data_IF_250145591694
#
_entry.id   IF_250145591694
#
_cell.length_a   1.000
_cell.length_b   1.000
_cell.length_c   1.000
_cell.angle_alpha   90.00
_cell.angle_beta   90.00
_cell.angle_gamma   90.00
#
_symmetry.space_group_name_H-M   'P 1'
#
loop_
_entity.id
_entity.type
_entity.pdbx_description
1 polymer ?
#
# COMPACT_ATOMS: atom_id res chain seq x y z
N UNK A 1 24.03 -15.99 4.43
CA UNK A 1 22.72 -16.58 5.34
C UNK A 1 21.61 -15.07 5.06
N UNK A 2 20.41 -15.38 5.00
CA UNK A 2 19.44 -13.78 4.97
C UNK A 2 19.28 -13.69 6.58
N UNK A 3 19.71 -12.52 6.77
CA UNK A 3 19.85 -11.41 8.25
C UNK A 3 17.70 -11.97 8.83
N UNK A 4 18.00 -12.33 10.44
CA UNK A 4 16.16 -12.80 10.44
C UNK A 4 15.70 -11.06 10.92
N UNK A 5 14.55 -11.45 10.56
CA UNK A 5 12.86 -10.23 10.50
C UNK A 5 13.18 -9.89 11.99
N UNK A 6 13.22 -8.54 12.58
CA UNK A 6 13.03 -7.97 13.84
C UNK A 6 12.19 -7.25 13.81
N UNK A 7 11.20 -7.26 13.18
CA UNK A 7 10.26 -6.17 13.06
C UNK A 7 8.79 -7.23 13.27
N UNK A 8 7.95 -7.02 14.48
CA UNK A 8 6.83 -7.45 14.98
C UNK A 8 5.69 -7.89 14.09
N UNK A 9 5.63 -7.38 12.99
CA UNK A 9 4.99 -7.57 11.68
C UNK A 9 5.81 -7.67 10.84
N UNK A 10 5.25 -8.67 9.37
CA UNK A 10 5.83 -8.63 8.15
C UNK A 10 5.62 -6.88 7.51
N UNK A 11 7.28 -7.14 6.91
CA UNK A 11 7.38 -5.52 5.87
C UNK A 11 7.18 -6.17 4.68
N UNK A 12 6.45 -4.93 3.50
CA UNK A 12 6.61 -5.24 2.39
C UNK A 12 7.19 -3.80 2.24
N UNK A 13 7.93 -3.63 0.91
CA UNK A 13 8.09 -2.52 -0.02
C UNK A 13 7.44 -1.92 -1.23
N UNK A 14 6.74 -0.95 -0.74
CA UNK A 14 6.14 -0.57 -1.57
C UNK A 14 6.76 0.32 -3.03
N UNK A 15 6.90 -0.14 -4.46
CA UNK A 15 7.64 0.30 -4.92
C UNK A 15 7.15 1.42 -5.85
N UNK A 16 5.94 2.13 -5.97
CA UNK A 16 5.06 2.98 -6.36
C UNK A 16 6.41 4.54 -6.72
N UNK A 17 6.98 4.67 -5.78
CA UNK A 17 8.24 5.79 -5.72
C UNK A 17 9.18 5.56 -6.96
N UNK A 18 9.35 4.04 -7.71
CA UNK A 18 10.35 3.80 -8.52
C UNK A 18 9.46 3.58 -10.05
N UNK A 19 10.11 4.45 -10.91
CA UNK A 19 10.35 4.62 -12.52
C UNK A 19 10.79 5.76 -13.12
N UNK A 20 9.87 6.19 -14.32
CA UNK A 20 10.85 6.88 -15.34
C UNK A 20 10.74 8.58 -15.12
N UNK A 21 11.48 9.70 -14.94
CA UNK A 21 11.48 10.91 -14.61
C UNK A 21 10.24 11.44 -15.26
N UNK A 22 9.75 12.21 -14.61
CA UNK A 22 8.62 12.80 -14.62
C UNK A 22 7.16 11.78 -14.57
N UNK A 23 7.29 10.68 -14.45
CA UNK A 23 5.88 9.47 -14.50
C UNK A 23 5.21 10.03 -13.21
N UNK A 24 4.04 9.76 -12.99
CA UNK A 24 3.57 10.59 -12.01
C UNK A 24 3.69 9.76 -10.49
N UNK A 25 3.76 10.02 -9.20
CA UNK A 25 4.10 9.01 -8.44
C UNK A 25 6.11 9.06 -8.39
N UNK A 26 6.46 8.33 -9.12
CA UNK A 26 8.11 8.61 -9.40
C UNK A 26 8.99 9.21 -9.15
N UNK A 27 9.89 9.00 -8.30
CA UNK A 27 11.10 9.39 -7.48
C UNK A 27 12.42 9.03 -7.39
N UNK A 28 12.39 8.19 -7.73
CA UNK A 28 13.64 7.05 -7.84
C UNK A 28 13.62 6.54 -8.89
N UNK A 29 14.64 7.28 -9.86
CA UNK A 29 14.80 7.09 -11.73
C UNK A 29 15.78 6.17 -11.92
N UNK A 30 16.86 5.88 -10.87
CA UNK A 30 17.68 5.17 -11.67
C UNK A 30 17.90 3.55 -10.94
N UNK A 31 18.57 2.72 -11.77
CA UNK A 31 18.47 1.38 -10.99
C UNK A 31 19.93 1.17 -10.06
N UNK A 32 20.53 1.98 -9.88
CA UNK A 32 21.71 2.23 -9.23
C UNK A 32 21.03 2.43 -8.08
N UNK A 33 20.30 3.96 -7.30
CA UNK A 33 19.25 3.74 -6.20
C UNK A 33 18.58 2.93 -6.00
N UNK A 34 17.47 2.49 -6.76
CA UNK A 34 16.93 1.39 -6.67
C UNK A 34 17.45 0.62 -5.82
N UNK A 35 18.33 -0.19 -6.38
CA UNK A 35 19.04 -1.25 -6.42
C UNK A 35 19.26 -0.71 -4.96
N UNK A 36 20.07 0.04 -4.27
CA UNK A 36 20.70 0.27 -2.85
C UNK A 36 19.56 0.45 -1.87
N UNK A 37 18.20 1.18 -2.33
CA UNK A 37 16.87 1.10 -1.76
C UNK A 37 17.05 -0.60 -1.41
N UNK A 38 16.67 -1.24 -1.81
CA UNK A 38 16.50 -2.95 -1.83
C UNK A 38 17.57 -3.65 -0.83
N UNK A 39 18.78 -3.32 -1.47
CA UNK A 39 20.03 -3.57 -0.84
C UNK A 39 19.84 -3.56 1.06
N UNK A 40 19.30 -2.61 0.98
CA UNK A 40 18.48 -2.15 2.60
C UNK A 40 17.71 -2.58 3.15
N UNK A 41 16.43 -2.81 2.27
CA UNK A 41 15.65 -3.30 2.94
C UNK A 41 15.40 -4.85 2.96
N UNK A 42 16.44 -5.81 1.82
CA UNK A 42 16.97 -6.92 2.24
C UNK A 42 18.14 -7.32 3.47
N UNK A 43 19.14 -6.21 3.65
CA UNK A 43 19.80 -6.41 4.62
C UNK A 43 18.85 -6.62 6.70
N UNK A 44 17.90 -6.16 6.05
CA UNK A 44 16.65 -6.42 7.37
C UNK A 44 16.17 -7.69 7.75
N UNK A 45 16.19 -8.68 6.23
CA UNK A 45 15.45 -9.92 6.14
C UNK A 45 13.89 -10.05 5.75
N UNK A 46 14.03 -8.59 4.93
CA UNK A 46 12.58 -8.76 3.98
C UNK A 46 13.11 -8.74 2.85
N UNK A 47 11.81 -9.32 1.66
CA UNK A 47 12.09 -9.48 0.46
C UNK A 47 10.93 -9.68 -0.53
N UNK A 48 9.57 -9.34 0.23
CA UNK A 48 8.48 -9.19 -0.53
C UNK A 48 8.55 -7.64 -1.03
N UNK A 49 8.74 -7.60 -2.45
CA UNK A 49 8.03 -6.09 -2.89
C UNK A 49 6.74 -6.17 -3.86
N UNK A 50 6.10 -5.12 -4.01
CA UNK A 50 4.58 -4.61 -4.01
C UNK A 50 4.58 -3.76 -5.37
N UNK A 51 4.46 -3.81 -6.19
CA UNK A 51 4.21 -3.17 -7.46
C UNK A 51 2.64 -2.80 -7.94
N UNK A 52 2.72 -2.08 -9.27
CA UNK A 52 1.47 -2.15 -10.11
C UNK A 52 1.43 -2.09 -11.44
N UNK A 53 0.93 -2.20 -12.42
CA UNK A 53 0.49 -1.77 -13.52
C UNK A 53 0.39 -0.44 -14.06
N UNK A 54 -0.20 0.25 -12.92
CA UNK A 54 -0.25 1.50 -12.97
C UNK A 54 0.45 2.60 -12.09
N UNK A 55 1.86 1.97 -11.75
CA UNK A 55 2.78 2.77 -11.19
C UNK A 55 3.46 2.91 -12.00
N UNK A 56 4.01 4.63 -11.72
CA UNK A 56 4.86 5.33 -13.54
C UNK A 56 4.31 5.30 -14.08
N UNK A 57 3.57 4.83 -14.86
CA UNK A 57 2.92 4.81 -16.55
C UNK A 57 3.11 3.34 -16.71
N UNK A 58 3.81 2.26 -15.31
CA UNK A 58 3.99 1.04 -15.85
C UNK A 58 5.64 0.82 -16.17
N UNK A 59 6.17 1.95 -15.80
CA UNK A 59 7.55 1.77 -15.74
C UNK A 59 8.15 1.23 -14.27
N UNK A 60 7.22 1.09 -13.15
CA UNK A 60 7.76 1.10 -11.84
C UNK A 60 8.33 -0.92 -12.34
N UNK A 61 7.31 -1.31 -13.46
CA UNK A 61 7.28 -2.79 -13.54
C UNK A 61 8.61 -3.15 -14.38
N UNK A 62 9.18 -2.45 -15.49
CA UNK A 62 9.78 -2.31 -15.76
C UNK A 62 11.08 -2.18 -15.22
N UNK A 63 11.31 -1.07 -14.40
CA UNK A 63 12.45 -1.21 -13.88
C UNK A 63 12.90 -2.43 -13.01
N UNK A 64 11.46 -2.53 -12.26
CA UNK A 64 11.82 -3.85 -10.87
C UNK A 64 12.56 -5.35 -12.22
N UNK A 65 12.29 -5.10 -13.47
CA UNK A 65 12.23 -6.40 -13.95
C UNK A 65 13.87 -5.98 -14.39
N UNK A 66 14.30 -5.00 -14.88
CA UNK A 66 15.83 -4.31 -15.28
C UNK A 66 16.65 -4.63 -13.42
N UNK A 67 16.32 -4.52 -12.86
CA UNK A 67 16.63 -5.00 -11.52
C UNK A 67 17.49 -5.95 -10.87
N UNK A 68 16.87 -6.96 -12.25
CA UNK A 68 16.91 -8.21 -12.01
C UNK A 68 16.55 -9.21 -10.95
N UNK A 69 14.83 -9.00 -10.28
CA UNK A 69 14.44 -9.33 -8.88
C UNK A 69 14.92 -10.46 -8.51
N UNK A 70 14.63 -11.62 -9.52
CA UNK A 70 14.58 -13.11 -9.39
C UNK A 70 15.86 -13.45 -8.84
N UNK A 71 17.15 -12.68 -9.29
CA UNK A 71 18.37 -13.25 -8.75
C UNK A 71 19.08 -12.37 -7.39
N UNK A 72 17.85 -11.34 -7.01
CA UNK A 72 17.93 -10.61 -5.68
C UNK A 72 16.97 -11.63 -4.89
N UNK A 73 16.17 -12.80 -5.44
CA UNK A 73 15.61 -13.76 -4.15
C UNK A 73 14.19 -12.88 -3.28
N UNK A 74 13.69 -12.01 -4.18
CA UNK A 74 13.10 -11.08 -3.88
C UNK A 74 11.19 -12.19 -4.35
N UNK A 75 10.45 -11.62 -3.27
CA UNK A 75 8.99 -12.35 -3.68
C UNK A 75 8.53 -10.86 -4.57
N UNK A 76 7.74 -11.01 -5.66
CA UNK A 76 6.88 -9.79 -6.61
C UNK A 76 5.88 -9.90 -6.79
N UNK A 77 5.26 -8.86 -5.71
CA UNK A 77 3.29 -8.57 -6.41
C UNK A 77 3.56 -7.73 -6.96
N UNK A 78 2.37 -7.70 -8.26
CA UNK A 78 1.81 -6.50 -8.74
C UNK A 78 0.36 -6.41 -8.78
N UNK A 79 -0.34 -5.44 -9.92
CA UNK A 79 -1.70 -5.48 -9.73
C UNK A 79 -2.30 -4.45 -10.79
N UNK A 80 -3.45 -5.17 -10.89
CA UNK A 80 -4.21 -4.85 -11.94
C UNK A 80 -5.15 -3.73 -11.82
N UNK A 81 -5.66 -2.09 -11.81
CA UNK A 81 -6.45 -1.04 -11.71
C UNK A 81 -7.85 -0.71 -12.55
N UNK A 82 -8.39 -1.13 -12.45
CA UNK A 82 -9.96 -0.47 -13.11
C UNK A 82 -9.96 0.69 -13.22
N UNK A 83 -9.91 1.26 -14.23
CA UNK A 83 -10.16 2.84 -14.28
C UNK A 83 -12.00 3.24 -14.79
N UNK A 84 -12.15 2.49 -15.26
CA UNK A 84 -13.31 2.61 -15.62
C UNK A 84 -14.66 3.02 -14.81
N UNK A 85 -15.02 4.58 -15.17
CA UNK A 85 -16.10 4.65 -13.88
C UNK A 85 -15.34 5.69 -13.24
N UNK A 86 -13.89 5.95 -13.32
CA UNK A 86 -13.08 6.72 -11.95
C UNK A 86 -12.82 7.61 -12.55
N UNK A 87 -12.09 8.82 -11.23
CA UNK A 87 -11.53 9.98 -12.07
C UNK A 87 -10.08 9.38 -11.87
N UNK A 88 -9.52 9.53 -13.11
CA UNK A 88 -8.27 9.10 -13.40
C UNK A 88 -6.95 10.16 -14.11
N UNK A 89 -5.98 10.50 -13.68
CA UNK A 89 -5.15 11.48 -13.89
C UNK A 89 -5.35 11.89 -15.79
N UNK A 90 -5.44 12.79 -15.84
CA UNK A 90 -5.05 13.11 -17.29
C UNK A 90 -4.43 12.37 -18.16
N UNK A 91 -4.80 12.00 -19.29
CA UNK A 91 -4.21 11.00 -20.76
C UNK A 91 -4.19 9.53 -19.98
N UNK A 92 -4.44 9.14 -18.84
CA UNK A 92 -4.63 7.65 -18.57
C UNK A 92 -6.21 6.92 -19.86
N UNK A 93 -5.84 5.52 -19.74
CA UNK A 93 -7.17 5.01 -20.59
C UNK A 93 -7.99 4.90 -19.06
N UNK A 94 -9.02 5.65 -19.08
CA UNK A 94 -10.16 5.27 -18.56
C UNK A 94 -11.41 4.35 -18.97
N UNK A 95 -10.94 3.45 -19.80
CA UNK A 95 -11.69 2.25 -19.82
C UNK A 95 -11.24 0.74 -19.29
N UNK A 96 -10.59 0.90 -18.97
CA UNK A 96 -9.97 -0.41 -18.18
C UNK A 96 -11.02 -0.83 -16.99
N UNK A 97 -11.64 -1.79 -17.45
CA UNK A 97 -12.04 -3.15 -16.38
C UNK A 97 -12.11 -4.34 -16.02
N UNK A 98 -12.30 -5.20 -15.73
CA UNK A 98 -12.19 -6.47 -15.11
C UNK A 98 -13.28 -7.68 -16.11
N UNK A 99 -13.09 -7.21 -17.45
CA UNK A 99 -13.19 -8.14 -18.60
C UNK A 99 -12.03 -9.39 -18.45
N UNK A 100 -12.31 -10.62 -19.19
CA UNK A 100 -11.51 -11.88 -19.09
C UNK A 100 -10.18 -11.33 -19.90
N UNK A 101 -10.57 -10.94 -20.93
CA UNK A 101 -10.18 -10.26 -22.17
C UNK A 101 -8.54 -9.26 -21.46
N UNK A 102 -8.92 -8.27 -20.60
CA UNK A 102 -8.41 -7.20 -20.50
C UNK A 102 -7.47 -7.60 -18.81
N UNK A 103 -8.06 -8.62 -18.14
CA UNK A 103 -7.70 -9.01 -17.28
C UNK A 103 -6.35 -9.89 -17.31
N UNK A 104 -6.29 -10.96 -18.70
CA UNK A 104 -5.47 -11.64 -19.50
C UNK A 104 -4.12 -10.46 -20.00
N UNK A 105 -4.75 -9.59 -20.55
CA UNK A 105 -3.51 -8.29 -21.59
C UNK A 105 -2.95 -8.46 -20.57
N UNK A 106 -3.31 -7.30 -19.75
CA UNK A 106 -3.23 -6.35 -18.28
C UNK A 106 -1.70 -7.60 -17.58
N UNK A 107 -2.12 -8.75 -16.86
CA UNK A 107 -1.11 -9.89 -16.54
C UNK A 107 -0.35 -10.01 -17.13
N UNK A 108 -0.37 -10.66 -18.60
CA UNK A 108 0.44 -10.27 -19.36
C UNK A 108 1.53 -9.60 -19.92
N UNK A 109 1.00 -8.26 -19.45
CA UNK A 109 1.89 -7.25 -20.05
C UNK A 109 2.42 -6.89 -18.72
N UNK A 110 2.14 -7.10 -17.22
CA UNK A 110 2.91 -7.17 -16.50
C UNK A 110 4.31 -8.06 -16.10
N UNK A 111 3.75 -9.54 -16.75
CA UNK A 111 4.87 -10.32 -16.19
C UNK A 111 5.96 -10.27 -17.32
N UNK A 112 5.67 -9.57 -18.44
CA UNK A 112 6.45 -9.55 -19.69
C UNK A 112 7.43 -7.83 -18.71
N UNK A 113 6.64 -7.17 -18.59
CA UNK A 113 7.86 -6.09 -18.21
C UNK A 113 8.45 -6.41 -16.61
N UNK A 114 8.04 -7.11 -15.94
CA UNK A 114 9.01 -7.81 -14.39
C UNK A 114 9.81 -9.11 -15.15
N UNK A 115 9.78 -8.97 -16.89
CA UNK A 115 10.62 -10.07 -17.06
C UNK A 115 10.44 -11.55 -16.77
N UNK A 116 9.34 -11.96 -15.99
CA UNK A 116 9.19 -13.45 -15.56
C UNK A 116 7.85 -14.21 -16.03
N UNK A 117 7.67 -15.43 -15.74
CA UNK A 117 6.13 -15.81 -16.59
C UNK A 117 5.21 -16.25 -15.28
N UNK A 118 5.73 -15.99 -13.82
CA UNK A 118 4.76 -15.97 -12.88
C UNK A 118 5.16 -15.02 -11.80
N UNK A 119 4.03 -14.56 -11.25
CA UNK A 119 4.25 -13.11 -9.56
C UNK A 119 4.09 -14.27 -8.78
N UNK A 120 4.30 -13.98 -6.97
CA UNK A 120 4.26 -14.36 -6.36
C UNK A 120 2.70 -13.96 -5.79
N UNK A 121 2.16 -12.89 -6.13
CA UNK A 121 0.99 -12.42 -5.89
C UNK A 121 0.10 -11.20 -6.95
N UNK A 122 -0.88 -11.59 -7.53
CA UNK A 122 -1.60 -10.88 -8.34
C UNK A 122 -2.83 -9.82 -7.44
N UNK A 123 -2.73 -8.63 -7.94
CA UNK A 123 -3.90 -8.15 -7.15
C UNK A 123 -5.11 -7.73 -8.20
N UNK A 124 -6.31 -7.49 -8.00
CA UNK A 124 -7.30 -6.92 -8.30
C UNK A 124 -7.47 -5.42 -7.36
N UNK A 125 -6.40 -4.40 -8.27
CA UNK A 125 -6.16 -3.09 -7.43
C UNK A 125 -7.14 -2.23 -6.87
N UNK A 126 -8.13 -2.76 -7.45
CA UNK A 126 -9.76 -1.86 -6.98
C UNK A 126 -11.43 -2.83 -7.36
N UNK A 127 -12.43 -2.58 -7.16
CA UNK A 127 -13.15 -3.18 -7.35
C UNK A 127 -13.55 -2.56 -8.95
N UNK A 128 -14.13 -3.57 -10.08
CA UNK A 128 -14.56 -2.87 -11.11
C UNK A 128 -16.44 -3.19 -10.97
N UNK A 129 -17.17 -2.33 -10.72
CA UNK A 129 -18.42 -2.73 -10.48
C UNK A 129 -19.05 -2.80 -11.98
N UNK A 130 -18.75 -2.86 -12.94
CA UNK A 130 -19.49 -2.67 -14.37
C UNK A 130 -19.21 -4.08 -14.82
N UNK A 131 -18.05 -4.79 -14.47
CA UNK A 131 -18.29 -6.45 -14.63
C UNK A 131 -18.64 -7.27 -13.24
N UNK A 132 -19.40 -8.34 -13.76
CA UNK A 132 -20.16 -9.10 -12.75
C UNK A 132 -18.66 -9.86 -11.85
N UNK A 133 -19.19 -10.02 -10.48
CA UNK A 133 -17.67 -10.38 -9.59
C UNK A 133 -17.58 -11.90 -9.92
N UNK A 134 -18.58 -13.25 -10.83
CA UNK A 134 -19.00 -14.13 -11.50
C UNK A 134 -17.82 -14.05 -12.44
N UNK A 135 -17.97 -13.35 -13.55
CA UNK A 135 -17.11 -13.37 -14.41
C UNK A 135 -15.71 -12.81 -14.41
N UNK A 136 -15.48 -12.10 -13.53
CA UNK A 136 -14.65 -11.73 -13.08
C UNK A 136 -12.90 -12.96 -12.24
N UNK A 137 -13.85 -13.07 -11.01
CA UNK A 137 -13.15 -14.66 -10.68
C UNK A 137 -13.07 -15.54 -11.11
N UNK A 138 -14.18 -15.92 -12.31
CA UNK A 138 -13.77 -17.24 -13.02
C UNK A 138 -12.79 -16.67 -14.08
N UNK A 139 -12.29 -15.38 -14.14
CA UNK A 139 -11.29 -15.05 -15.40
C UNK A 139 -10.03 -15.32 -14.12
N UNK A 140 -9.95 -14.70 -13.12
CA UNK A 140 -8.61 -14.78 -11.95
C UNK A 140 -8.85 -16.00 -12.34
N UNK A 141 -9.96 -16.79 -12.00
CA UNK A 141 -9.43 -18.54 -11.66
C UNK A 141 -8.73 -19.06 -12.65
N UNK A 142 -9.23 -19.29 -14.21
CA UNK A 142 -8.59 -19.32 -15.25
C UNK A 142 -6.79 -19.22 -15.21
N UNK A 143 -6.84 -17.89 -15.11
CA UNK A 143 -5.37 -17.44 -14.99
C UNK A 143 -4.60 -17.87 -13.90
N UNK A 144 -4.79 -18.13 -13.00
CA UNK A 144 -4.01 -18.99 -11.51
C UNK A 144 -4.22 -20.19 -12.16
N UNK A 145 -4.71 -20.86 -12.27
CA UNK A 145 -4.77 -22.42 -13.16
C UNK A 145 -3.30 -22.48 -14.05
N UNK A 146 -3.72 -21.16 -15.26
CA UNK A 146 -2.60 -21.36 -16.15
C UNK A 146 -0.87 -21.52 -15.46
N UNK A 147 -1.17 -21.00 -13.84
CA UNK A 147 0.46 -20.76 -13.40
C UNK A 147 0.92 -19.49 -13.06
N UNK A 148 -0.08 -18.27 -13.72
CA UNK A 148 0.50 -17.02 -13.56
C UNK A 148 1.06 -16.17 -12.40
N UNK A 149 0.36 -16.46 -11.45
CA UNK A 149 0.70 -16.38 -9.88
C UNK A 149 0.45 -17.36 -9.11
N UNK A 150 0.58 -17.37 -7.99
CA UNK A 150 0.58 -18.11 -6.88
C UNK A 150 -0.47 -17.93 -5.66
N UNK A 151 -0.58 -16.40 -5.43
CA UNK A 151 -1.56 -15.88 -4.46
C UNK A 151 -2.53 -14.77 -5.42
N UNK A 152 -3.96 -14.54 -4.55
CA UNK A 152 -4.60 -14.17 -5.19
C UNK A 152 -4.97 -12.88 -3.84
N UNK A 153 -4.54 -11.31 -4.97
CA UNK A 153 -4.99 -10.16 -3.60
C UNK A 153 -5.93 -9.66 -4.09
N UNK A 154 -6.98 -9.00 -3.54
CA UNK A 154 -8.28 -7.61 -3.56
C UNK A 154 -7.37 -6.46 -2.61
N UNK A 155 -8.29 -5.37 -3.36
CA UNK A 155 -7.57 -4.03 -2.48
C UNK A 155 -8.59 -3.16 -3.19
N UNK A 156 -9.02 -2.34 -2.04
CA UNK A 156 -10.27 -1.42 -1.81
C UNK A 156 -11.72 -1.56 -2.18
N UNK A 157 -11.68 -2.77 -1.66
CA UNK A 157 -13.53 -3.58 -2.09
C UNK A 157 -14.30 -3.25 -0.71
N UNK A 158 -15.35 -3.18 -0.35
CA UNK A 158 -16.22 -3.23 0.94
C UNK A 158 -16.05 -4.43 1.57
N UNK A 159 -16.64 -4.33 2.72
CA UNK A 159 -16.42 -5.67 3.28
C UNK A 159 -17.55 -6.47 3.12
N UNK A 160 -18.50 -6.47 2.33
CA UNK A 160 -19.57 -6.98 1.54
C UNK A 160 -19.69 -7.62 0.38
N UNK A 161 -18.71 -6.83 -0.50
CA UNK A 161 -17.85 -7.54 -1.73
C UNK A 161 -16.73 -8.25 -1.71
N UNK A 162 -16.16 -8.27 0.01
CA UNK A 162 -15.17 -9.61 0.19
C UNK A 162 -16.18 -11.13 0.48
N UNK A 163 -16.78 -10.79 1.17
CA UNK A 163 -17.75 -11.21 1.57
C UNK A 163 -18.51 -12.48 0.62
N UNK A 164 -19.08 -11.43 -0.13
CA UNK A 164 -19.41 -11.91 -1.87
C UNK A 164 -18.40 -13.07 -2.44
N UNK A 165 -17.12 -12.00 -2.36
CA UNK A 165 -16.50 -12.91 -3.93
C UNK A 165 -15.80 -14.29 -2.53
N UNK A 166 -15.55 -14.20 -1.76
CA UNK A 166 -15.37 -15.08 -1.24
C UNK A 166 -16.50 -16.43 -0.79
N UNK A 167 -17.67 -16.14 -1.21
CA UNK A 167 -18.51 -17.28 -1.03
C UNK A 167 -18.99 -17.91 -2.66
N UNK A 168 -18.89 -17.00 -3.62
CA UNK A 168 -18.83 -17.20 -4.92
C UNK A 168 -17.76 -18.02 -5.37
N UNK A 169 -16.70 -17.86 -5.04
CA UNK A 169 -15.11 -18.54 -5.06
C UNK A 169 -15.41 -20.05 -4.52
N UNK A 170 -16.08 -20.01 -3.25
CA UNK A 170 -16.15 -21.44 -2.21
C UNK A 170 -16.89 -21.86 -2.93
N UNK A 171 -18.39 -21.40 -3.65
CA UNK A 171 -18.86 -22.68 -4.52
C UNK A 171 -18.89 -22.58 -5.31
N UNK A 172 -18.31 -22.15 -6.21
CA UNK A 172 -17.31 -23.03 -7.59
C UNK A 172 -16.50 -23.52 -7.65
N UNK A 173 -15.74 -23.56 -6.41
CA UNK A 173 -14.50 -24.40 -5.87
C UNK A 173 -13.31 -23.34 -6.79
N UNK A 174 -13.11 -21.88 -6.78
CA UNK A 174 -12.53 -21.15 -7.63
C UNK A 174 -11.26 -20.67 -6.41
N UNK A 175 -10.22 -20.12 -7.03
CA UNK A 175 -9.21 -19.30 -6.29
C UNK A 175 -9.76 -18.51 -5.43
N UNK A 176 -9.37 -18.48 -4.20
CA UNK A 176 -10.08 -17.51 -3.03
C UNK A 176 -9.06 -16.53 -2.99
N UNK A 177 -9.21 -15.20 -2.82
CA UNK A 177 -8.26 -13.87 -2.22
C UNK A 177 -7.38 -14.65 -1.06
N UNK A 178 -5.92 -14.72 -1.41
CA UNK A 178 -5.24 -14.68 0.16
C UNK A 178 -4.91 -13.94 1.00
N UNK A 179 -5.05 -12.37 0.03
CA UNK A 179 -4.70 -11.44 1.26
C UNK A 179 -5.88 -10.13 0.62
N UNK A 180 -6.10 -8.75 1.59
CA UNK A 180 -6.60 -8.16 1.27
C UNK A 180 -5.40 -6.74 1.52
N UNK A 181 -5.30 -5.60 0.54
CA UNK A 181 -4.50 -4.79 0.76
C UNK A 181 -5.28 -3.58 1.08
N UNK A 182 -5.20 -3.14 1.68
CA UNK A 182 -6.11 -1.33 2.13
C UNK A 182 -5.49 -0.33 2.92
N UNK A 183 -6.43 0.62 3.00
CA UNK A 183 -5.43 1.76 3.50
C UNK A 183 -5.47 1.63 5.67
N UNK A 184 -4.72 1.57 6.10
CA UNK A 184 -4.76 1.75 7.26
C UNK A 184 -3.75 2.63 8.10
N UNK A 185 -3.75 3.09 9.11
CA UNK A 185 -2.34 3.90 9.81
C UNK A 185 -3.33 4.59 11.09
N UNK A 186 -2.71 5.36 12.54
CA UNK A 186 -3.11 5.27 13.58
C UNK A 186 -3.89 7.04 13.30
N UNK A 187 -4.15 7.40 12.23
CA UNK A 187 -5.11 7.99 12.61
C UNK A 187 -6.70 7.56 11.00
N UNK A 188 -6.40 6.80 10.64
CA UNK A 188 -7.52 6.11 9.93
C UNK A 188 -7.23 4.92 10.40
N UNK A 189 -8.41 4.17 11.04
CA UNK A 189 -8.77 2.96 11.46
C UNK A 189 -9.77 2.70 10.91
N UNK A 190 -11.06 2.81 10.07
CA UNK A 190 -12.13 2.83 9.83
C UNK A 190 -12.14 1.26 8.95
N UNK A 191 -11.36 0.70 8.80
CA UNK A 191 -11.58 -0.73 8.88
C UNK A 191 -11.95 -1.96 10.03
N UNK A 192 -11.28 -1.17 11.10
CA UNK A 192 -11.47 -2.05 12.28
C UNK A 192 -12.55 -2.53 12.89
N UNK A 193 -13.95 -1.90 12.81
CA UNK A 193 -15.41 -2.54 13.32
C UNK A 193 -15.88 -3.54 12.13
N UNK A 194 -15.69 -3.28 11.20
CA UNK A 194 -16.29 -4.30 9.63
C UNK A 194 -15.14 -5.18 9.17
N UNK A 195 -14.69 -4.74 8.11
CA UNK A 195 -13.44 -5.10 7.47
C UNK A 195 -12.72 -5.94 7.98
N UNK A 196 -11.46 -6.05 9.27
CA UNK A 196 -10.78 -6.97 9.86
C UNK A 196 -11.82 -7.65 10.35
N UNK A 197 -13.04 -7.92 10.92
CA UNK A 197 -13.64 -9.06 11.19
C UNK A 197 -14.01 -10.02 10.02
N UNK A 198 -14.46 -9.39 9.08
CA UNK A 198 -14.84 -10.09 7.87
C UNK A 198 -13.63 -10.76 7.21
N UNK A 199 -12.26 -10.70 6.89
CA UNK A 199 -10.79 -11.05 6.68
C UNK A 199 -10.67 -11.87 7.54
N UNK A 200 -10.76 -11.75 8.79
CA UNK A 200 -10.65 -12.80 9.59
C UNK A 200 -11.85 -13.83 9.81
N UNK A 201 -12.88 -13.70 9.38
CA UNK A 201 -13.62 -14.38 8.94
C UNK A 201 -13.92 -15.89 8.16
N UNK A 202 -12.93 -15.19 7.10
CA UNK A 202 -12.50 -15.97 5.11
C UNK A 202 -10.68 -16.43 5.73
N UNK A 203 -10.47 -15.80 6.65
CA UNK A 203 -8.99 -16.23 6.78
C UNK A 203 -8.11 -15.60 5.65
N UNK A 204 -8.28 -14.25 5.44
CA UNK A 204 -7.48 -13.64 5.11
C UNK A 204 -6.72 -12.69 5.72
N UNK A 205 -5.28 -12.37 5.14
CA UNK A 205 -4.16 -11.76 5.57
C UNK A 205 -4.23 -10.34 5.10
N UNK A 206 -4.18 -9.52 5.88
CA UNK A 206 -4.67 -8.09 5.46
C UNK A 206 -3.01 -7.08 4.96
N UNK A 207 -2.82 -6.38 4.44
CA UNK A 207 -1.62 -6.29 3.66
C UNK A 207 -2.09 -4.24 4.29
N UNK A 208 -1.40 -3.43 4.93
CA UNK A 208 -1.90 -2.65 4.74
C UNK A 208 -0.76 -1.13 3.97
N UNK A 209 -1.22 -0.18 3.27
CA UNK A 209 -0.71 0.80 2.74
C UNK A 209 -1.31 1.59 3.45
N UNK A 210 -0.23 3.05 3.24
CA UNK A 210 0.05 4.48 4.00
C UNK A 210 -0.12 4.42 5.58
N UNK A 211 1.17 3.76 6.18
CA UNK A 211 1.15 3.70 7.15
C UNK A 211 1.60 5.43 7.89
N UNK A 212 2.42 5.99 7.47
CA UNK A 212 2.77 7.48 7.32
C UNK A 212 1.01 8.05 6.86
N UNK A 213 0.01 7.76 6.13
CA UNK A 213 -0.36 8.48 5.96
C UNK A 213 -0.78 9.53 5.24
N UNK A 214 0.28 8.57 3.73
CA UNK A 214 1.07 9.27 2.51
C UNK A 214 2.20 10.00 3.05
N UNK A 215 2.87 10.16 4.37
CA UNK A 215 3.91 11.02 4.57
C UNK A 215 2.77 12.56 5.61
N UNK A 216 2.15 12.27 5.69
CA UNK A 216 1.23 13.20 6.59
C UNK A 216 1.95 12.78 8.05
N UNK A 217 2.25 12.11 8.45
CA UNK A 217 3.19 11.70 9.53
C UNK A 217 4.19 11.83 9.70
N UNK A 218 5.09 12.59 9.24
CA UNK A 218 6.66 12.94 8.95
C UNK A 218 7.17 14.38 9.58
N UNK A 219 6.99 15.27 10.26
CA UNK A 219 7.46 16.14 10.26
C UNK A 219 7.35 17.65 9.60
N UNK A 220 6.85 16.88 8.52
CA UNK A 220 6.92 18.11 6.79
C UNK A 220 5.72 19.07 6.96
N UNK A 221 4.56 19.07 7.40
CA UNK A 221 3.82 19.62 6.89
C UNK A 221 2.78 20.20 8.12
N UNK A 222 2.62 21.70 8.13
CA UNK A 222 2.29 22.45 9.26
C UNK A 222 0.75 23.06 8.40
N UNK A 223 -0.33 23.59 9.85
CA UNK A 223 -0.96 23.79 9.37
C UNK A 223 -1.22 24.77 8.55
N UNK A 224 0.09 26.18 9.06
CA UNK A 224 0.34 27.37 7.94
C UNK A 224 1.16 27.40 6.35
N UNK A 225 1.29 26.10 6.08
CA UNK A 225 1.81 26.17 4.95
C UNK A 225 0.74 26.39 3.65
N UNK A 226 1.62 27.50 2.78
CA UNK A 226 0.66 27.23 2.02
C UNK A 226 0.94 26.68 0.87
N UNK A 227 0.76 26.32 -0.50
CA UNK A 227 0.62 25.53 -1.26
C UNK A 227 2.06 25.60 -2.23
N UNK A 228 2.74 27.06 -1.97
CA UNK A 228 3.74 27.38 -2.63
C UNK A 228 5.02 26.72 -2.07
N UNK A 229 4.72 26.29 -0.73
CA UNK A 229 5.53 25.60 0.40
C UNK A 229 5.29 24.53 0.09
N UNK A 230 5.28 23.54 -0.43
CA UNK A 230 4.95 22.03 -1.00
C UNK A 230 6.01 22.08 -1.61
N UNK A 231 6.77 21.19 -1.88
CA UNK A 231 7.91 20.60 -2.81
C UNK A 231 7.30 20.17 -4.00
N UNK A 232 7.51 20.33 -5.24
CA UNK A 232 6.85 19.93 -6.25
C UNK A 232 7.09 18.34 -6.64
N UNK A 233 6.37 17.68 -6.47
CA UNK A 233 5.76 16.32 -6.98
C UNK A 233 5.90 15.52 -5.81
N UNK A 234 5.83 16.62 -4.42
CA UNK A 234 5.50 15.70 -3.24
C UNK A 234 4.29 15.49 -3.20
N UNK A 235 3.80 14.47 -2.41
CA UNK A 235 2.78 13.44 -2.57
C UNK A 235 1.62 14.42 -2.03
N UNK A 236 2.02 15.62 -1.34
CA UNK A 236 0.82 16.52 -1.78
C UNK A 236 0.48 17.85 -2.27
N UNK A 237 1.58 18.02 -3.03
CA UNK A 237 1.61 19.10 -4.28
C UNK A 237 0.29 19.22 -4.99
N UNK A 238 -0.23 20.24 -4.26
CA UNK A 238 -1.78 20.31 -4.73
C UNK A 238 -1.16 20.32 -6.57
N UNK A 239 -0.64 20.79 -7.40
CA UNK A 239 -0.44 20.80 -8.83
C UNK A 239 -0.69 19.50 -9.26
N UNK A 240 -0.41 18.33 -9.02
CA UNK A 240 -0.89 16.85 -9.16
C UNK A 240 -1.46 16.04 -8.71
N UNK A 241 -2.04 15.21 -9.46
CA UNK A 241 -3.61 14.32 -9.48
C UNK A 241 -3.30 13.44 -8.01
N UNK A 242 -2.28 13.12 -7.71
CA UNK A 242 -1.57 12.58 -6.79
C UNK A 242 -1.84 13.63 -5.40
N UNK A 243 -1.67 14.91 -5.39
CA UNK A 243 -1.14 15.12 -4.59
C UNK A 243 -2.80 15.56 -4.36
N UNK A 244 -3.64 16.52 -4.89
CA UNK A 244 -5.14 16.49 -4.58
C UNK A 244 -5.88 15.51 -4.21
N UNK A 245 -5.14 14.09 -4.02
CA UNK A 245 -6.11 13.20 -3.45
C UNK A 245 -5.55 12.42 -2.50
N UNK A 246 -4.28 12.99 -1.77
CA UNK A 246 -3.94 13.25 -0.69
C UNK A 246 -4.32 14.27 0.47
N UNK A 247 -4.10 15.42 -0.45
CA UNK A 247 -4.90 16.42 0.23
C UNK A 247 -6.30 16.27 0.80
N UNK A 248 -6.81 15.46 0.05
CA UNK A 248 -9.17 15.45 0.43
C UNK A 248 -8.72 14.71 1.59
N UNK A 249 -7.73 13.60 1.50
CA UNK A 249 -7.80 12.58 2.98
C UNK A 249 -6.92 12.97 3.80
N UNK A 250 -6.18 13.75 3.86
CA UNK A 250 -5.82 14.22 5.24
C UNK A 250 -4.93 15.56 5.58
N UNK A 251 -5.27 16.64 4.22
CA UNK A 251 -5.21 17.88 4.64
C UNK A 251 -6.35 19.03 4.97
N UNK A 252 -6.74 18.59 6.34
CA UNK A 252 -8.37 19.34 6.60
C UNK A 252 -7.86 19.25 8.26
N UNK A 253 -8.44 20.38 9.11
CA UNK A 253 -8.13 20.99 10.51
C UNK A 253 -8.17 19.54 11.84
N UNK A 254 -8.82 18.58 11.27
CA UNK A 254 -9.25 17.63 12.44
C UNK A 254 -7.63 16.95 12.16
N UNK A 255 -7.57 16.66 10.96
CA UNK A 255 -5.62 15.97 11.06
C UNK A 255 -4.59 16.92 11.58
N UNK A 256 -4.83 18.12 11.05
CA UNK A 256 -4.38 19.47 12.24
C UNK A 256 -3.98 18.71 13.92
N UNK A 257 -5.33 19.37 13.97
CA UNK A 257 -5.47 18.86 15.40
C UNK A 257 -5.02 17.57 15.98
N UNK A 258 -4.84 16.58 15.47
CA UNK A 258 -4.04 15.20 15.62
C UNK A 258 -2.82 15.31 15.78
N UNK A 259 -2.20 16.05 14.68
CA UNK A 259 -0.82 16.51 15.07
C UNK A 259 -0.37 17.38 15.95
N UNK A 260 -1.22 18.24 16.59
CA UNK A 260 -1.04 19.32 17.75
C UNK A 260 -0.90 18.66 18.99
N UNK A 261 -1.82 17.44 19.18
CA UNK A 261 -1.67 16.25 20.17
C UNK A 261 -0.68 15.50 20.30
N UNK A 262 -0.20 15.38 19.33
CA UNK A 262 0.98 14.14 19.23
C UNK A 262 2.35 14.93 19.12
N UNK A 263 2.57 15.86 18.80
CA UNK A 263 4.04 16.76 17.93
C UNK A 263 4.60 17.18 19.84
N UNK A 264 3.81 17.65 20.72
CA UNK A 264 4.65 18.04 21.97
C UNK A 264 4.78 16.65 22.81
N UNK A 265 4.22 15.46 23.06
CA UNK A 265 4.17 14.12 23.36
C UNK A 265 5.35 13.31 22.81
N UNK A 266 5.48 13.66 21.81
CA UNK A 266 6.99 12.90 20.58
C UNK A 266 8.06 13.33 20.96
N UNK A 267 8.36 14.67 21.36
CA UNK A 267 9.14 15.82 21.03
C UNK A 267 9.44 15.64 22.64
N UNK A 268 8.36 15.73 24.19
CA UNK A 268 9.12 15.27 25.27
C UNK A 268 10.08 13.65 25.40
N UNK A 269 9.52 12.81 23.87
CA UNK A 269 10.42 11.58 23.91
C UNK A 269 11.26 11.17 22.86
N UNK A 270 11.87 12.54 22.74
CA UNK A 270 12.57 12.86 21.57
C UNK A 270 12.42 11.43 20.26
N UNK A 271 10.94 11.54 19.96
CA UNK A 271 10.41 10.79 18.90
C UNK A 271 10.21 11.79 17.58
N UNK A 272 10.45 11.32 16.48
CA UNK A 272 9.65 11.54 15.07
C UNK A 272 8.28 11.27 15.06
N UNK A 273 7.27 11.91 14.07
CA UNK A 273 6.15 11.74 14.09
C UNK A 273 6.08 10.54 13.27
N UNK A 274 6.78 10.00 11.94
CA UNK A 274 7.23 8.71 11.71
C UNK A 274 7.51 7.87 12.80
N UNK A 275 8.22 8.02 13.29
CA UNK A 275 8.96 6.59 14.49
C UNK A 275 7.21 6.75 15.35
N UNK A 276 6.95 7.60 15.51
CA UNK A 276 5.62 7.10 16.40
C UNK A 276 4.55 6.70 15.40
N UNK A 277 4.35 6.85 14.19
CA UNK A 277 3.43 5.90 13.09
C UNK A 277 4.14 4.79 12.62
N UNK A 278 4.49 4.27 12.51
CA UNK A 278 5.36 2.94 12.53
C UNK A 278 5.76 2.35 13.91
N UNK A 279 6.34 2.67 14.74
CA UNK A 279 5.63 2.10 15.82
C UNK A 279 4.34 1.77 16.75
N UNK A 280 3.72 2.38 15.94
CA UNK A 280 1.95 2.23 16.39
C UNK A 280 1.14 1.11 15.30
N UNK A 281 2.03 0.86 14.56
CA UNK A 281 1.36 -0.01 13.24
C UNK A 281 1.96 -1.62 13.66
N UNK A 282 2.96 -1.35 14.43
CA UNK A 282 3.69 -2.41 14.65
C UNK A 282 3.65 -3.43 15.67
N UNK A 283 3.19 -2.18 17.08
CA UNK A 283 2.94 -2.86 18.43
C UNK A 283 1.27 -2.46 18.47
N UNK A 284 0.82 -1.64 18.21
CA UNK A 284 -0.38 -1.26 18.37
C UNK A 284 -1.72 -0.94 18.40
N UNK A 285 -1.78 -1.85 16.95
CA UNK A 285 -2.25 -2.01 15.60
C UNK A 285 -3.50 -3.26 15.69
N UNK A 286 -4.07 -4.01 14.90
CA UNK A 286 -5.03 -4.70 14.75
C UNK A 286 -3.99 -6.03 13.92
N UNK A 287 -3.00 -5.43 13.59
CA UNK A 287 -1.98 -6.25 12.64
C UNK A 287 -1.68 -7.48 13.10
N UNK A 288 -1.53 -8.47 13.22
CA UNK A 288 -1.43 -9.73 13.56
C UNK A 288 -0.49 -10.69 12.27
N UNK A 289 1.12 -10.74 13.00
CA UNK A 289 1.74 -11.41 12.31
C UNK A 289 2.03 -12.90 11.72
N UNK A 290 1.30 -13.67 12.26
CA UNK A 290 0.28 -14.93 12.44
C UNK A 290 -0.88 -15.03 12.29
N UNK A 291 -0.98 -14.09 11.49
CA UNK A 291 -2.49 -13.62 9.98
C UNK A 291 -2.06 -13.83 9.20
N UNK A 292 -0.77 -13.73 8.76
CA UNK A 292 0.39 -13.16 7.68
C UNK A 292 0.01 -11.71 7.33
N UNK A 293 -0.35 -10.84 8.45
CA UNK A 293 -0.16 -9.34 7.76
C UNK A 293 0.60 -8.52 7.60
N UNK A 294 0.56 -7.97 6.56
CA UNK A 294 2.42 -7.40 6.42
C UNK A 294 2.30 -5.54 6.39
N UNK A 295 3.03 -4.68 6.76
CA UNK A 295 2.82 -3.51 7.03
C UNK A 295 3.56 -2.90 5.19
N UNK A 296 3.29 -2.37 4.51
CA UNK A 296 3.68 -1.60 2.82
C UNK A 296 4.24 -0.36 3.18
N UNK A 297 5.90 -0.40 3.66
CA UNK A 297 6.27 1.30 3.44
C UNK A 297 6.85 1.30 2.03
N UNK A 298 7.15 2.66 1.86
CA UNK A 298 7.62 3.01 0.47
C UNK A 298 8.46 4.03 1.01
N UNK A 299 9.89 4.10 -0.06
CA UNK A 299 11.30 4.84 0.62
C UNK A 299 11.12 5.63 -0.96
N UNK A 300 11.97 7.02 -0.21
CA UNK A 300 12.18 7.78 -2.37
C UNK A 300 13.84 7.68 -1.99
N UNK A 301 14.13 7.47 -1.14
CA UNK A 301 15.96 7.53 -1.24
C UNK A 301 16.20 6.27 -0.19
N UNK A 302 17.47 5.95 -0.23
CA UNK A 302 18.29 4.95 1.10
C UNK A 302 17.92 5.28 2.47
N UNK A 303 18.64 6.46 2.76
CA UNK A 303 17.82 6.94 3.85
C UNK A 303 16.74 7.09 4.78
N UNK A 304 15.88 7.58 3.66
CA UNK A 304 14.64 6.94 3.65
C UNK A 304 14.27 5.53 4.68
N UNK A 305 14.60 4.73 3.11
CA UNK A 305 14.55 3.19 4.29
C UNK A 305 14.88 2.77 5.44
N UNK A 306 16.28 3.06 5.57
CA UNK A 306 17.20 2.96 6.80
C UNK A 306 16.18 3.68 7.65
N UNK A 307 16.06 4.93 7.70
CA UNK A 307 14.65 5.18 8.55
C UNK A 307 13.95 4.34 8.98
N UNK A 308 12.90 4.20 8.25
CA UNK A 308 12.19 3.43 8.30
C UNK A 308 12.23 2.00 8.84
N UNK A 309 13.14 1.36 8.47
CA UNK A 309 13.77 -0.11 8.86
C UNK A 309 14.20 -0.02 10.45
N UNK A 310 14.56 1.12 10.66
CA UNK A 310 15.05 1.09 12.26
C UNK A 310 14.05 1.58 13.04
N UNK A 311 12.84 2.07 12.80
CA UNK A 311 11.45 2.50 13.65
C UNK A 311 10.95 1.41 13.54
N UNK A 312 10.74 0.69 12.30
CA UNK A 312 10.11 -0.86 12.76
C UNK A 312 10.49 -1.80 13.45
N UNK A 313 11.77 -1.65 13.47
CA UNK A 313 12.53 -2.29 14.64
C UNK A 313 12.74 -2.41 16.06
N UNK A 314 12.37 -0.96 16.20
CA UNK A 314 11.70 -0.37 17.98
C UNK A 314 10.61 -1.10 18.80
N UNK A 315 10.87 -0.98 20.26
CA UNK A 315 9.72 -1.66 20.84
C UNK A 315 8.83 -1.13 20.37
N UNK A 316 7.57 -1.61 21.70
CA UNK A 316 6.05 -0.66 21.49
C UNK A 316 6.48 1.22 21.91
N UNK A 317 5.34 1.88 21.68
CA UNK A 317 5.23 3.38 22.33
C UNK A 317 5.15 3.59 23.64
N UNK A 318 5.37 4.77 24.19
CA UNK A 318 5.16 4.95 25.77
C UNK A 318 3.33 5.39 25.61
N UNK A 319 2.59 4.91 27.00
CA UNK A 319 1.29 5.27 27.32
C UNK A 319 0.76 6.47 26.78
N UNK A 320 1.36 7.52 26.86
CA UNK A 320 1.00 8.64 26.51
C UNK A 320 0.99 9.31 24.63
N UNK A 321 2.21 8.35 24.47
CA UNK A 321 1.77 8.80 22.61
C UNK A 321 0.70 7.90 22.18
N UNK A 322 0.51 6.63 22.53
CA UNK A 322 -0.51 5.81 22.09
C UNK A 322 -1.94 6.84 22.61
N UNK A 323 -2.08 7.11 23.36
CA UNK A 323 -3.12 8.00 24.30
C UNK A 323 -3.53 9.40 22.83
N UNK A 324 -2.14 9.94 22.78
CA UNK A 324 -2.54 11.14 21.85
C UNK A 324 -3.09 10.93 20.47
N UNK A 325 -2.02 9.69 20.00
CA UNK A 325 -2.73 8.41 18.79
C UNK A 325 -3.81 8.07 18.68
N UNK A 326 -4.54 7.97 19.86
CA UNK A 326 -5.91 7.55 20.05
C UNK A 326 -7.10 9.05 20.08
N UNK A 327 -7.16 9.68 20.72
CA UNK A 327 -7.22 11.17 20.77
C UNK A 327 -7.81 11.53 19.40
N UNK A 328 -6.12 11.64 18.65
CA UNK A 328 -6.31 12.00 17.27
C UNK A 328 -6.97 11.43 16.36
N UNK A 329 -6.91 10.02 16.48
CA UNK A 329 -8.02 9.89 15.65
C UNK A 329 -9.35 9.69 16.07
N UNK A 330 -9.89 9.62 16.88
CA UNK A 330 -11.55 10.13 17.95
C UNK A 330 -12.22 11.46 17.03
N UNK A 331 -10.85 12.31 17.02
CA UNK A 331 -11.20 13.58 16.79
C UNK A 331 -11.21 13.50 15.13
N UNK A 332 -10.79 12.80 14.01
CA UNK A 332 -10.37 12.61 12.75
C UNK A 332 -10.99 11.99 12.21
N UNK A 333 -12.09 11.54 12.50
CA UNK A 333 -12.63 9.75 12.39
C UNK A 333 -13.89 10.16 11.58
N UNK A 334 -14.58 11.40 11.78
CA UNK A 334 -15.89 11.84 11.29
C UNK A 334 -15.62 12.44 9.63
N UNK A 335 -14.38 12.56 10.02
CA UNK A 335 -13.89 13.42 8.71
C UNK A 335 -12.84 12.51 7.64
N UNK A 336 -12.76 11.72 8.11
CA UNK A 336 -12.01 10.30 7.12
C UNK A 336 -12.85 9.83 6.37
N UNK A 337 -12.44 9.54 5.20
CA UNK A 337 -12.36 9.16 4.11
C UNK A 337 -12.82 7.62 4.45
N UNK A 338 -13.59 7.05 3.39
CA UNK A 338 -13.99 5.61 3.26
C UNK A 338 -12.24 4.86 3.44
N UNK A 339 -12.54 3.44 3.21
CA UNK A 339 -11.42 2.78 3.20
C UNK A 339 -11.35 1.98 1.96
N UNK A 340 -12.77 2.19 1.33
CA UNK A 340 -13.05 1.42 -0.40
C UNK A 340 -12.89 2.44 -0.87
N UNK A 341 -13.07 2.22 -2.47
CA UNK A 341 -13.31 3.13 -3.67
C UNK A 341 -14.88 2.51 -3.93
#
# INVERSE_FOLDING_TARGET
>A
MASEQKTAVNVVFGAMTFGEAGAEQARVHDLKTAGDILDVFQAHGHSEIDTARAYGNGTSETMLGDLEWQKRGIVMDTKYFPTAGKPVPEGWDNTLRHTPEMLRENLMTSLKELKTDQVDMWYLHGPDRTTPYDVTMKAVNDLYKEGHFKRLGISNYQAWEVAQICELCKSNGWKMPDVYQGVYNALHRAIEPELLPCLRHYGLSFYNYNPLAGGYLTNRYNRSDAETDIESGARFDPNKWQGKMYRMRYWKEEYFNALDLLRPVAKKHGFTEAECALRWMTHHSQLRREKGDSIIIGASSVKHMEENMKDLEKGPLPDDIVQALDQGWEGCKGSSIKYWM
#
